data_IF_951253466762
#
_entry.id   IF_951253466762
#
_cell.length_a   1.000
_cell.length_b   1.000
_cell.length_c   1.000
_cell.angle_alpha   90.00
_cell.angle_beta   90.00
_cell.angle_gamma   90.00
#
_symmetry.space_group_name_H-M   'P 1'
#
loop_
_entity.id
_entity.type
_entity.pdbx_description
1 polymer ?
#
# COMPACT_ATOMS: atom_id res chain seq x y z
N UNK A 1 5.10 -19.64 37.90
CA UNK A 1 3.99 -20.32 36.44
C UNK A 1 3.63 -19.45 35.91
N UNK A 2 3.39 -19.75 34.36
CA UNK A 2 2.81 -18.71 33.41
C UNK A 2 1.05 -18.73 33.87
N UNK A 3 0.54 -17.99 34.02
CA UNK A 3 -0.96 -17.60 34.30
C UNK A 3 -1.65 -18.05 32.96
N UNK A 4 -1.96 -19.44 33.14
CA UNK A 4 -2.96 -20.30 32.32
C UNK A 4 -4.56 -19.53 32.33
N UNK A 5 -4.69 -18.95 31.08
CA UNK A 5 -6.17 -18.30 30.63
C UNK A 5 -6.95 -18.67 30.85
N UNK A 6 -8.28 -18.99 31.63
CA UNK A 6 -9.09 -20.16 31.96
C UNK A 6 -11.05 -19.16 31.80
N UNK A 7 -11.57 -20.03 30.67
CA UNK A 7 -12.88 -19.46 30.33
C UNK A 7 -13.78 -20.29 30.11
N UNK A 8 -15.27 -19.92 30.66
CA UNK A 8 -16.55 -20.69 30.17
C UNK A 8 -16.49 -20.65 29.08
N UNK A 9 -16.66 -19.71 28.37
CA UNK A 9 -16.61 -18.99 27.26
C UNK A 9 -15.97 -20.03 26.20
N UNK A 10 -16.16 -19.81 24.43
CA UNK A 10 -15.58 -20.67 24.11
C UNK A 10 -14.22 -19.86 22.83
N UNK A 11 -13.42 -18.31 23.57
CA UNK A 11 -12.85 -17.73 23.15
C UNK A 11 -12.65 -16.73 24.22
N UNK A 12 -11.51 -16.19 24.24
CA UNK A 12 -10.55 -14.85 24.76
C UNK A 12 -10.70 -13.77 23.89
N UNK A 13 -11.98 -12.51 23.94
CA UNK A 13 -11.78 -11.54 23.78
C UNK A 13 -10.35 -10.88 23.16
N UNK A 14 -9.74 -10.17 22.17
CA UNK A 14 -8.47 -9.86 21.78
C UNK A 14 -7.53 -10.54 21.84
N UNK A 15 -7.88 -12.14 22.00
CA UNK A 15 -6.94 -13.36 21.73
C UNK A 15 -7.53 -13.97 20.40
N UNK A 16 -6.36 -14.31 19.34
CA UNK A 16 -6.40 -15.53 18.39
C UNK A 16 -6.01 -16.66 19.36
N UNK A 17 -6.75 -18.07 19.06
CA UNK A 17 -7.18 -19.34 19.67
C UNK A 17 -5.62 -19.67 17.79
N UNK A 18 -4.93 -20.16 18.28
CA UNK A 18 -3.60 -20.53 17.46
C UNK A 18 -3.29 -21.79 17.04
N UNK A 19 -3.96 -22.92 18.41
CA UNK A 19 -3.58 -24.35 18.19
C UNK A 19 -4.86 -24.96 19.09
N UNK A 20 -5.54 -25.87 18.91
CA UNK A 20 -6.55 -26.61 19.62
C UNK A 20 -6.03 -27.73 20.14
N UNK A 21 -5.73 -27.90 21.43
CA UNK A 21 -4.99 -29.30 22.27
C UNK A 21 -6.33 -30.07 22.47
N UNK A 22 -5.76 -31.60 23.56
CA UNK A 22 -6.84 -32.28 23.82
C UNK A 22 -7.94 -31.66 25.00
N UNK A 23 -8.87 -32.38 24.95
CA UNK A 23 -10.07 -32.54 25.74
C UNK A 23 -9.34 -33.00 27.53
N UNK A 24 -9.60 -31.96 28.62
CA UNK A 24 -8.87 -32.59 30.00
C UNK A 24 -9.81 -32.28 30.79
N UNK A 25 -9.85 -33.61 31.69
CA UNK A 25 -10.86 -33.12 33.20
C UNK A 25 -10.07 -33.71 34.13
N UNK A 26 -10.14 -33.09 35.14
CA UNK A 26 -10.21 -33.75 36.58
C UNK A 26 -10.87 -34.01 37.64
N UNK A 27 -11.54 -35.31 38.32
CA UNK A 27 -12.17 -35.30 39.38
C UNK A 27 -11.87 -35.08 41.16
N UNK A 28 -12.04 -35.29 41.86
CA UNK A 28 -12.02 -34.88 43.46
C UNK A 28 -12.96 -35.74 43.74
N UNK A 29 -12.89 -36.93 44.72
CA UNK A 29 -14.54 -37.46 45.47
C UNK A 29 -14.47 -36.65 47.02
N UNK A 30 -16.26 -36.54 46.67
CA UNK A 30 -16.25 -36.24 47.87
C UNK A 30 -16.77 -37.53 48.78
N UNK A 31 -16.37 -38.02 49.72
CA UNK A 31 -16.68 -39.38 50.69
C UNK A 31 -17.72 -39.16 51.53
N UNK A 32 -18.48 -40.05 52.11
CA UNK A 32 -19.43 -40.51 52.72
C UNK A 32 -19.06 -40.04 54.08
N UNK A 33 -17.89 -39.81 54.84
CA UNK A 33 -17.99 -39.71 56.03
C UNK A 33 -17.75 -38.30 56.46
N UNK A 34 -17.93 -37.06 55.61
CA UNK A 34 -18.50 -35.80 56.03
C UNK A 34 -19.87 -35.85 55.50
N UNK A 35 -20.67 -36.57 54.80
CA UNK A 35 -22.08 -36.09 54.49
C UNK A 35 -22.77 -37.27 56.03
N UNK A 36 -21.90 -38.12 56.37
CA UNK A 36 -22.44 -38.46 57.40
C UNK A 36 -22.11 -37.50 59.05
N UNK A 37 -21.09 -37.06 59.04
CA UNK A 37 -20.75 -35.65 60.28
C UNK A 37 -21.79 -34.91 59.92
N UNK A 38 -22.60 -34.29 59.07
CA UNK A 38 -23.03 -33.16 58.99
C UNK A 38 -24.70 -33.52 59.57
N UNK A 39 -24.53 -35.36 59.39
CA UNK A 39 -26.16 -36.29 59.54
C UNK A 39 -26.64 -36.42 60.90
N UNK A 40 -25.39 -36.74 61.97
CA UNK A 40 -25.67 -37.00 63.22
C UNK A 40 -25.71 -36.42 64.63
N UNK A 41 -25.62 -34.97 63.99
CA UNK A 41 -25.69 -34.29 65.03
C UNK A 41 -26.89 -33.37 65.58
N UNK A 42 -27.78 -33.46 66.29
CA UNK A 42 -28.81 -32.67 67.14
C UNK A 42 -29.81 -31.57 66.43
N UNK A 43 -30.36 -31.56 65.98
CA UNK A 43 -31.68 -30.66 66.44
C UNK A 43 -32.14 -28.90 65.80
N UNK A 44 -31.13 -28.71 66.18
CA UNK A 44 -30.91 -26.86 66.32
C UNK A 44 -30.71 -25.98 65.62
N UNK A 45 -30.04 -26.23 63.94
CA UNK A 45 -28.82 -25.56 63.52
C UNK A 45 -29.23 -25.63 62.03
N UNK A 46 -29.92 -25.38 61.26
CA UNK A 46 -30.20 -25.39 60.05
C UNK A 46 -29.02 -24.16 59.32
N UNK A 47 -29.16 -23.74 59.76
CA UNK A 47 -27.87 -22.38 59.06
C UNK A 47 -26.59 -22.67 59.09
N UNK A 48 -25.76 -23.62 59.83
CA UNK A 48 -24.73 -23.87 60.06
C UNK A 48 -24.44 -24.76 59.28
N UNK A 49 -25.49 -25.79 58.89
CA UNK A 49 -25.30 -27.15 58.38
C UNK A 49 -25.23 -26.64 56.81
N UNK A 50 -25.91 -26.22 55.86
CA UNK A 50 -25.53 -25.32 54.54
C UNK A 50 -24.19 -24.38 54.79
N UNK A 51 -23.75 -23.89 55.54
CA UNK A 51 -22.81 -23.61 55.48
C UNK A 51 -21.35 -24.15 55.59
N UNK A 52 -21.63 -25.57 56.67
CA UNK A 52 -20.32 -26.26 56.39
C UNK A 52 -20.56 -27.10 54.90
N UNK A 53 -21.72 -27.54 54.94
CA UNK A 53 -21.54 -28.41 53.15
C UNK A 53 -21.10 -27.33 51.79
N UNK A 54 -21.70 -26.28 52.06
CA UNK A 54 -21.22 -25.37 51.01
C UNK A 54 -19.81 -25.22 50.94
N UNK A 55 -18.91 -25.10 52.49
CA UNK A 55 -17.46 -24.28 52.71
C UNK A 55 -16.91 -26.11 52.64
N UNK A 56 -17.20 -27.22 52.69
CA UNK A 56 -16.55 -28.43 51.93
C UNK A 56 -16.62 -28.53 50.64
N UNK A 57 -17.86 -28.34 49.81
CA UNK A 57 -18.14 -27.88 48.52
C UNK A 57 -17.19 -27.21 47.60
N UNK A 58 -17.02 -26.03 48.05
CA UNK A 58 -16.28 -24.72 47.88
C UNK A 58 -14.49 -25.40 48.11
N UNK A 59 -14.65 -26.40 49.13
CA UNK A 59 -12.82 -26.59 49.55
C UNK A 59 -12.81 -27.58 48.47
N UNK A 60 -13.88 -28.27 48.13
CA UNK A 60 -13.44 -29.53 47.08
C UNK A 60 -13.16 -28.85 45.77
N UNK A 61 -14.15 -27.96 45.23
CA UNK A 61 -14.22 -27.09 43.78
C UNK A 61 -12.85 -26.66 43.56
N UNK A 62 -12.18 -25.69 45.13
CA UNK A 62 -11.08 -25.13 44.94
C UNK A 62 -9.58 -25.65 44.98
N UNK A 63 -9.69 -26.95 45.40
CA UNK A 63 -8.42 -28.21 45.29
C UNK A 63 -8.56 -28.99 43.64
N UNK A 64 -9.83 -28.84 43.30
CA UNK A 64 -10.00 -29.70 42.19
C UNK A 64 -9.76 -29.06 40.41
N UNK A 65 -9.97 -27.49 41.18
CA UNK A 65 -9.66 -26.28 40.03
C UNK A 65 -8.31 -26.47 39.91
N UNK A 66 -7.30 -26.35 41.16
CA UNK A 66 -5.99 -26.29 41.31
C UNK A 66 -5.36 -27.47 40.68
N UNK A 67 -5.89 -28.68 40.74
CA UNK A 67 -5.17 -29.62 39.85
C UNK A 67 -5.71 -29.84 38.55
N UNK A 68 -6.56 -29.26 37.94
CA UNK A 68 -6.59 -28.99 36.76
C UNK A 68 -5.57 -28.30 36.40
N UNK A 69 -5.26 -26.77 36.66
CA UNK A 69 -4.64 -25.81 36.39
C UNK A 69 -2.89 -26.61 36.58
N UNK A 70 -2.73 -27.17 37.56
CA UNK A 70 -1.34 -28.09 37.81
C UNK A 70 -1.51 -29.02 36.22
N UNK A 71 -2.37 -30.05 35.71
CA UNK A 71 -2.43 -30.56 34.30
C UNK A 71 -1.98 -29.90 33.59
N UNK A 72 -2.89 -28.69 33.53
CA UNK A 72 -2.58 -28.05 32.33
C UNK A 72 -1.21 -27.55 32.14
N UNK A 73 -0.70 -26.70 33.48
CA UNK A 73 0.70 -26.57 33.35
C UNK A 73 2.21 -27.33 33.24
N UNK A 74 1.35 -28.45 33.01
CA UNK A 74 2.59 -29.70 32.48
C UNK A 74 2.42 -29.91 30.82
N UNK A 75 1.71 -28.96 30.16
CA UNK A 75 1.61 -28.65 28.70
C UNK A 75 1.88 -27.80 27.91
N UNK A 76 1.82 -27.82 26.59
CA UNK A 76 2.57 -26.85 26.08
C UNK A 76 1.53 -25.40 25.92
N UNK A 77 0.09 -25.78 26.11
CA UNK A 77 -0.91 -25.16 26.04
C UNK A 77 -1.11 -24.39 27.07
N UNK A 78 -1.46 -22.77 26.59
CA UNK A 78 -1.26 -21.34 27.58
C UNK A 78 -2.67 -21.25 28.24
N UNK A 79 -3.92 -21.37 27.54
CA UNK A 79 -5.20 -21.43 27.86
C UNK A 79 -6.19 -22.57 28.01
N UNK A 80 -6.97 -22.27 28.03
CA UNK A 80 -8.23 -23.16 28.71
C UNK A 80 -9.80 -22.37 27.81
N UNK A 81 -10.29 -22.87 26.64
CA UNK A 81 -11.89 -22.87 26.96
C UNK A 81 -12.82 -23.40 27.02
N UNK A 82 -13.96 -23.19 27.32
CA UNK A 82 -15.46 -23.93 27.66
C UNK A 82 -14.97 -24.92 28.86
N UNK A 83 -14.63 -24.20 29.63
CA UNK A 83 -13.87 -24.58 31.18
C UNK A 83 -15.57 -24.89 31.61
N UNK A 84 -15.89 -26.08 32.28
CA UNK A 84 -16.78 -26.51 33.16
C UNK A 84 -16.81 -27.45 34.30
N UNK A 85 -17.97 -26.65 35.30
CA UNK A 85 -18.07 -27.88 36.51
C UNK A 85 -18.89 -28.07 36.33
N UNK A 86 -19.12 -29.51 37.21
CA UNK A 86 -20.07 -30.40 37.51
C UNK A 86 -19.48 -30.95 38.44
N UNK A 87 -20.92 -31.26 39.32
CA UNK A 87 -21.21 -32.45 40.51
C UNK A 87 -21.73 -33.73 40.42
N UNK A 88 -21.63 -34.84 40.31
CA UNK A 88 -22.14 -35.78 39.96
C UNK A 88 -22.19 -36.55 41.14
N UNK A 89 -23.37 -37.03 41.88
CA UNK A 89 -23.69 -38.04 42.18
C UNK A 89 -23.39 -39.31 42.04
N UNK A 90 -22.18 -40.13 42.38
CA UNK A 90 -22.10 -41.63 41.61
C UNK A 90 -23.06 -42.53 42.79
N UNK A 91 -23.20 -42.14 43.94
CA UNK A 91 -24.21 -43.11 44.90
C UNK A 91 -25.09 -42.01 46.46
N UNK A 92 -25.46 -43.10 47.01
CA UNK A 92 -26.44 -42.21 48.40
C UNK A 92 -24.97 -41.37 49.10
N UNK A 93 -23.95 -41.62 49.01
CA UNK A 93 -22.99 -41.53 49.48
C UNK A 93 -21.85 -40.84 49.23
N UNK A 94 -21.63 -40.79 47.75
CA UNK A 94 -20.15 -40.40 47.16
C UNK A 94 -20.61 -39.54 46.09
N UNK A 95 -20.16 -38.31 45.70
CA UNK A 95 -20.28 -36.75 45.60
C UNK A 95 -19.25 -36.94 44.64
N UNK A 96 -18.77 -36.62 43.51
CA UNK A 96 -17.39 -36.03 43.08
C UNK A 96 -17.93 -34.42 42.53
N UNK A 97 -16.87 -33.60 42.38
CA UNK A 97 -16.77 -32.51 41.40
C UNK A 97 -15.89 -32.78 40.62
N UNK A 98 -16.15 -32.62 39.28
CA UNK A 98 -15.48 -32.51 38.35
C UNK A 98 -15.46 -31.44 37.04
N UNK A 99 -14.13 -30.91 36.83
CA UNK A 99 -13.67 -30.22 36.42
C UNK A 99 -13.17 -30.47 34.85
N UNK A 100 -13.65 -29.34 33.86
CA UNK A 100 -13.03 -30.42 32.18
C UNK A 100 -12.60 -28.70 31.44
N UNK A 101 -12.22 -29.20 30.72
CA UNK A 101 -11.87 -28.14 29.61
C UNK A 101 -11.17 -28.27 28.32
N UNK A 102 -11.18 -27.53 27.54
CA UNK A 102 -10.28 -27.95 26.13
C UNK A 102 -9.57 -26.77 26.28
N UNK A 103 -7.88 -27.65 25.87
CA UNK A 103 -6.56 -26.91 26.08
C UNK A 103 -6.58 -26.18 24.81
N UNK A 104 -5.87 -25.17 24.53
CA UNK A 104 -5.98 -24.23 23.54
C UNK A 104 -4.15 -23.06 23.91
N UNK A 105 -3.81 -22.95 22.74
CA UNK A 105 -2.65 -22.13 22.82
C UNK A 105 -3.46 -20.91 22.09
N UNK A 106 -3.68 -19.43 22.35
CA UNK A 106 -3.80 -18.64 22.47
C UNK A 106 -2.73 -17.12 22.66
N UNK A 107 -2.49 -16.63 20.90
CA UNK A 107 -1.88 -15.74 21.07
C UNK A 107 -2.45 -14.17 21.71
N UNK A 108 -2.10 -13.17 21.98
CA UNK A 108 -2.59 -11.80 22.47
C UNK A 108 -3.07 -11.25 20.49
N UNK A 109 -4.16 -11.41 20.68
CA UNK A 109 -4.70 -10.67 18.74
C UNK A 109 -4.23 -9.04 19.48
N UNK A 110 -2.94 -8.77 19.07
CA UNK A 110 -2.42 -7.32 18.22
C UNK A 110 -3.31 -6.97 17.50
N UNK A 111 -4.12 -5.89 17.75
CA UNK A 111 -4.75 -4.99 17.11
C UNK A 111 -5.32 -3.60 18.17
N UNK A 112 -4.26 -2.38 17.29
CA UNK A 112 -4.72 -0.93 17.97
C UNK A 112 -4.99 -0.33 16.57
N UNK A 113 -5.49 0.49 16.25
CA UNK A 113 -5.76 0.68 14.47
C UNK A 113 -4.15 1.75 13.83
N UNK A 114 -3.43 2.20 14.62
CA UNK A 114 -2.13 2.67 14.40
C UNK A 114 -0.92 1.81 14.21
N UNK A 115 -1.15 0.70 14.20
CA UNK A 115 0.11 -0.30 13.88
C UNK A 115 -0.37 -1.18 12.68
N UNK A 116 -0.90 -1.01 11.78
CA UNK A 116 -0.78 -1.37 10.53
C UNK A 116 0.20 -0.69 9.60
N UNK A 117 1.36 -1.39 9.84
CA UNK A 117 2.52 -0.54 8.91
C UNK A 117 2.48 1.10 8.34
N UNK A 118 3.46 2.25 9.24
CA UNK A 118 2.87 3.52 9.10
C UNK A 118 3.97 3.87 8.17
N UNK A 119 4.56 2.75 7.59
CA UNK A 119 5.57 2.69 5.93
C UNK A 119 4.30 3.45 4.71
N UNK A 120 4.21 4.69 4.94
CA UNK A 120 3.57 5.39 3.62
C UNK A 120 4.47 5.59 2.70
N UNK A 121 5.06 5.13 1.55
CA UNK A 121 5.74 5.36 0.81
C UNK A 121 5.09 6.21 -0.85
N UNK A 122 5.08 7.41 -1.16
CA UNK A 122 4.58 8.00 -2.74
C UNK A 122 5.48 8.19 -3.67
N UNK A 123 5.70 7.94 -4.93
CA UNK A 123 6.24 7.74 -5.99
C UNK A 123 5.50 9.00 -6.50
N UNK A 124 6.41 10.22 -6.42
CA UNK A 124 5.52 10.94 -7.99
C UNK A 124 6.64 11.52 -9.12
N UNK A 125 6.14 11.48 -10.07
CA UNK A 125 6.95 12.08 -11.02
C UNK A 125 6.64 13.80 -11.02
N UNK A 126 7.84 14.28 -11.72
CA UNK A 126 8.38 15.69 -11.71
C UNK A 126 7.58 15.96 -12.72
N UNK A 127 6.89 17.01 -12.63
CA UNK A 127 5.64 17.77 -13.77
C UNK A 127 6.37 19.01 -14.46
N UNK A 128 7.36 19.29 -13.83
CA UNK A 128 8.06 20.19 -14.96
C UNK A 128 9.58 20.14 -15.09
N UNK A 129 10.29 20.55 -16.04
CA UNK A 129 11.63 20.36 -16.78
C UNK A 129 12.26 21.88 -17.30
N UNK A 130 13.68 21.65 -17.16
CA UNK A 130 14.80 22.72 -17.38
C UNK A 130 15.23 22.33 -19.33
N UNK A 131 14.93 23.35 -20.03
CA UNK A 131 15.62 23.13 -21.27
C UNK A 131 17.25 23.39 -21.68
N UNK A 132 17.88 22.87 -20.45
CA UNK A 132 19.17 23.29 -20.42
C UNK A 132 19.72 22.08 -19.80
N UNK A 133 21.39 22.09 -20.00
CA UNK A 133 22.21 21.24 -19.09
C UNK A 133 22.52 21.26 -17.94
N UNK A 134 21.36 21.09 -17.00
CA UNK A 134 21.66 21.34 -15.37
C UNK A 134 21.04 20.13 -15.02
N UNK A 135 21.38 19.72 -14.38
CA UNK A 135 20.54 18.65 -12.85
C UNK A 135 19.01 18.92 -13.01
N UNK A 136 18.69 17.85 -13.38
CA UNK A 136 17.38 18.06 -14.25
C UNK A 136 16.20 16.85 -13.33
N UNK A 137 15.63 17.67 -12.29
CA UNK A 137 14.89 16.67 -11.09
C UNK A 137 13.51 15.81 -11.85
N UNK A 138 13.54 14.36 -12.04
CA UNK A 138 12.43 13.67 -12.71
C UNK A 138 11.76 12.55 -11.62
N UNK A 139 11.85 12.65 -10.11
CA UNK A 139 11.36 12.18 -9.52
C UNK A 139 11.53 12.71 -8.15
N UNK A 140 9.91 12.82 -7.49
CA UNK A 140 10.22 12.76 -5.81
C UNK A 140 9.72 11.57 -5.21
N UNK A 141 10.14 11.50 -4.10
CA UNK A 141 9.52 10.34 -2.99
C UNK A 141 9.78 10.95 -1.89
N UNK A 142 8.18 11.00 -1.34
CA UNK A 142 7.82 10.74 0.08
C UNK A 142 7.94 9.38 0.63
N UNK A 143 8.38 9.62 1.64
CA UNK A 143 7.94 8.17 3.01
C UNK A 143 7.77 8.71 4.21
N UNK A 144 7.37 7.96 4.87
CA UNK A 144 7.19 8.15 6.29
C UNK A 144 6.89 6.81 6.81
N UNK A 145 7.43 6.55 8.51
CA UNK A 145 7.42 5.30 9.07
C UNK A 145 6.89 5.70 10.47
N UNK A 146 5.93 6.62 10.19
CA UNK A 146 4.87 7.26 11.48
C UNK A 146 5.86 8.41 12.40
N UNK A 147 7.54 8.62 11.90
CA UNK A 147 8.17 9.70 12.66
C UNK A 147 8.64 10.71 12.03
N UNK A 148 7.74 11.52 11.26
CA UNK A 148 7.49 12.23 10.04
C UNK A 148 8.15 11.95 8.80
N UNK A 149 7.81 12.48 8.31
CA UNK A 149 8.01 12.30 6.15
C UNK A 149 9.69 13.29 6.31
N UNK A 150 9.50 11.88 5.32
CA UNK A 150 11.02 12.40 4.19
C UNK A 150 10.74 12.36 2.80
N UNK A 151 11.54 12.75 2.29
CA UNK A 151 11.54 13.67 1.09
C UNK A 151 12.90 13.22 0.42
N UNK A 152 12.85 12.72 -0.75
CA UNK A 152 13.86 12.02 -1.35
C UNK A 152 13.58 12.03 -2.93
N UNK A 153 14.72 12.85 -3.82
CA UNK A 153 14.55 13.39 -5.41
C UNK A 153 15.64 12.64 -6.00
N UNK A 154 15.09 12.81 -7.51
CA UNK A 154 16.02 12.15 -8.29
C UNK A 154 16.24 13.22 -9.40
N UNK A 155 17.13 13.10 -9.95
CA UNK A 155 17.86 14.01 -10.91
C UNK A 155 18.34 13.35 -12.08
N UNK A 156 18.36 13.41 -13.05
CA UNK A 156 19.24 13.09 -13.99
C UNK A 156 20.34 14.39 -14.58
N UNK A 157 21.61 13.22 -14.57
CA UNK A 157 22.32 13.93 -14.53
C UNK A 157 23.03 13.71 -15.87
N UNK A 158 22.98 14.68 -17.10
CA UNK A 158 23.28 14.88 -18.53
C UNK A 158 25.05 14.69 -18.62
N UNK A 159 26.08 15.85 -17.52
CA UNK A 159 27.02 16.40 -17.85
C UNK A 159 27.87 15.27 -17.01
N UNK A 160 27.47 13.94 -16.63
CA UNK A 160 27.95 13.39 -15.15
C UNK A 160 28.57 14.15 -14.32
N UNK A 161 28.33 15.33 -14.16
CA UNK A 161 29.09 15.98 -12.70
C UNK A 161 29.26 15.20 -11.89
N UNK A 162 30.41 15.83 -10.81
CA UNK A 162 30.34 15.43 -9.21
C UNK A 162 29.05 16.29 -8.65
N UNK A 163 28.21 16.31 -8.91
CA UNK A 163 27.23 17.11 -8.42
C UNK A 163 26.55 16.75 -6.93
N UNK A 164 27.10 17.53 -5.76
CA UNK A 164 27.28 17.29 -4.56
C UNK A 164 26.00 17.75 -3.96
N UNK A 165 25.55 18.58 -3.94
CA UNK A 165 23.90 19.26 -3.59
C UNK A 165 23.30 20.16 -4.63
N UNK A 166 22.08 19.95 -4.35
CA UNK A 166 21.17 20.43 -4.93
C UNK A 166 19.91 21.02 -4.14
N UNK A 167 19.71 22.47 -3.87
CA UNK A 167 18.82 23.58 -3.21
C UNK A 167 17.82 23.48 -4.13
N UNK A 168 16.43 22.92 -4.08
CA UNK A 168 15.06 23.41 -4.59
C UNK A 168 13.99 23.38 -3.95
N UNK A 169 12.57 24.48 -4.26
CA UNK A 169 11.70 24.24 -3.78
C UNK A 169 10.83 23.33 -4.88
N UNK A 170 10.01 22.37 -3.68
CA UNK A 170 9.09 21.30 -4.33
C UNK A 170 7.49 21.80 -3.76
N UNK A 171 7.37 21.99 -5.40
CA UNK A 171 5.03 22.44 -5.14
C UNK A 171 4.34 21.13 -5.41
N UNK A 172 4.16 20.91 -4.28
CA UNK A 172 2.73 19.21 -4.63
C UNK A 172 1.46 19.93 -5.23
N UNK A 173 0.71 19.32 -5.61
CA UNK A 173 -0.85 19.54 -5.65
C UNK A 173 -1.19 18.60 -5.08
N UNK A 174 -2.54 18.58 -4.48
CA UNK A 174 -3.02 17.22 -3.54
C UNK A 174 -4.70 17.06 -4.54
N UNK A 175 -5.14 16.12 -4.04
CA UNK A 175 -6.69 15.51 -4.95
C UNK A 175 -7.42 16.73 -4.87
N UNK A 176 -7.30 17.71 -4.17
CA UNK A 176 -8.37 18.56 -3.95
C UNK A 176 -8.02 20.24 -5.12
N UNK A 177 -6.56 19.86 -5.47
CA UNK A 177 -6.24 20.88 -6.19
C UNK A 177 -5.41 22.22 -5.30
N UNK A 178 -5.32 21.63 -4.22
CA UNK A 178 -4.31 22.90 -3.81
C UNK A 178 -2.81 22.90 -3.07
N UNK A 179 -2.44 23.82 -3.77
CA UNK A 179 -1.21 23.59 -3.79
C UNK A 179 -0.21 23.90 -2.16
N UNK A 180 0.61 23.01 -2.00
CA UNK A 180 1.70 23.23 -0.73
C UNK A 180 3.16 22.96 -1.30
N UNK A 181 3.78 24.15 -1.02
CA UNK A 181 5.06 24.06 -1.14
C UNK A 181 6.33 23.92 -0.31
N UNK A 182 6.85 23.10 -0.12
CA UNK A 182 8.09 23.08 0.84
C UNK A 182 9.16 23.63 0.03
N UNK A 183 9.97 25.29 0.53
CA UNK A 183 11.05 25.88 -0.03
C UNK A 183 12.65 25.46 0.67
N UNK A 184 12.94 25.80 -0.50
CA UNK A 184 14.57 25.83 0.26
C UNK A 184 15.58 24.59 0.38
N UNK A 185 14.27 23.41 -0.04
CA UNK A 185 15.10 21.80 0.20
C UNK A 185 16.20 21.58 -0.13
N UNK A 186 17.23 21.02 0.58
CA UNK A 186 18.50 20.68 0.46
C UNK A 186 18.97 19.17 0.07
N UNK A 187 18.65 18.66 -1.42
CA UNK A 187 18.98 17.24 -1.61
C UNK A 187 20.86 17.28 -1.80
N UNK A 188 21.18 15.90 -0.74
CA UNK A 188 22.43 15.78 -0.74
C UNK A 188 23.30 14.02 -1.50
N UNK A 189 23.88 14.00 -1.99
CA UNK A 189 23.98 12.99 -2.94
C UNK A 189 25.36 12.15 -2.55
N UNK A 190 25.13 11.05 -2.30
CA UNK A 190 26.46 9.63 -1.32
C UNK A 190 27.62 9.54 -2.78
N UNK A 191 26.71 9.39 -4.13
CA UNK A 191 27.06 8.32 -5.24
C UNK A 191 26.89 9.91 -5.97
N UNK A 192 28.31 10.43 -6.86
CA UNK A 192 28.33 11.11 -7.59
C UNK A 192 28.79 11.27 -8.87
N UNK A 193 28.77 11.82 -10.01
CA UNK A 193 29.09 11.28 -11.36
C UNK A 193 28.56 9.90 -11.75
N UNK A 194 27.40 10.14 -11.76
CA UNK A 194 26.24 8.71 -12.43
C UNK A 194 25.32 9.50 -13.35
N UNK A 195 25.12 8.99 -13.89
CA UNK A 195 24.04 9.38 -14.90
C UNK A 195 22.20 9.45 -14.31
N UNK A 196 22.49 9.10 -12.88
CA UNK A 196 20.83 9.02 -12.28
C UNK A 196 21.68 9.37 -10.77
N UNK A 197 20.88 10.53 -10.64
CA UNK A 197 21.69 11.00 -8.72
C UNK A 197 20.79 10.74 -8.24
N UNK A 198 20.60 10.28 -6.99
CA UNK A 198 19.63 9.84 -6.12
C UNK A 198 20.00 10.00 -5.04
N UNK A 199 19.01 11.22 -4.31
CA UNK A 199 19.60 12.06 -2.87
C UNK A 199 18.94 10.84 -1.81
N UNK A 200 19.57 11.18 -0.91
CA UNK A 200 19.26 10.73 0.61
C UNK A 200 18.10 11.40 0.68
N UNK A 201 17.22 10.26 1.90
CA UNK A 201 16.12 11.13 2.51
C UNK A 201 16.62 12.20 4.00
N UNK A 202 15.53 13.10 3.46
CA UNK A 202 15.79 14.26 4.25
C UNK A 202 14.22 14.22 5.18
N UNK A 203 14.81 14.82 5.92
CA UNK A 203 13.07 15.17 6.84
C UNK A 203 12.38 16.23 6.47
N UNK A 204 11.34 16.56 6.24
CA UNK A 204 10.12 17.63 5.84
C UNK A 204 9.10 18.00 6.30
N UNK A 205 8.86 19.48 6.53
CA UNK A 205 7.57 19.92 7.19
C UNK A 205 6.53 19.53 6.26
N UNK A 206 5.99 18.62 5.83
CA UNK A 206 5.08 18.01 5.21
C UNK A 206 4.13 16.93 5.96
N UNK A 207 3.35 17.17 6.86
CA UNK A 207 2.22 16.35 7.78
C UNK A 207 2.02 14.52 7.14
N UNK A 208 2.02 13.24 7.42
CA UNK A 208 2.16 12.26 6.87
C UNK A 208 0.92 12.14 5.92
N UNK A 209 -0.19 12.59 6.98
CA UNK A 209 -1.37 12.38 5.96
C UNK A 209 -1.89 13.31 4.77
N UNK A 210 -0.49 14.16 4.31
CA UNK A 210 -0.42 14.78 2.89
C UNK A 210 0.13 13.64 1.95
N UNK A 211 0.69 12.63 2.15
CA UNK A 211 1.38 11.84 1.55
C UNK A 211 0.26 10.72 0.49
N UNK A 212 -0.54 10.44 1.01
CA UNK A 212 -1.66 9.79 0.46
C UNK A 212 -2.32 11.01 -0.46
N UNK A 213 -2.56 11.81 -0.33
CA UNK A 213 -3.48 12.58 -1.24
C UNK A 213 -2.87 13.18 -2.42
N UNK A 214 -1.33 13.57 -1.93
CA UNK A 214 -0.89 14.49 -3.03
C UNK A 214 -0.60 13.56 -4.54
N UNK A 215 -0.72 14.30 -5.91
CA UNK A 215 -0.94 13.91 -6.89
C UNK A 215 -0.11 14.29 -7.44
N UNK A 216 0.39 14.93 -7.50
CA UNK A 216 1.65 15.67 -8.50
C UNK A 216 2.81 16.25 -7.53
N UNK A 217 3.77 16.67 -8.48
CA UNK A 217 4.58 17.60 -8.18
C UNK A 217 5.50 18.16 -9.09
N UNK A 218 6.28 19.54 -8.69
CA UNK A 218 7.20 20.25 -9.64
C UNK A 218 8.44 20.90 -8.80
N UNK A 219 9.16 20.83 -9.12
CA UNK A 219 10.58 20.83 -8.96
C UNK A 219 11.25 22.28 -9.39
N UNK A 220 11.53 23.19 -8.11
CA UNK A 220 12.04 24.29 -8.51
C UNK A 220 13.31 24.59 -8.35
N UNK A 221 14.82 24.30 -8.59
CA UNK A 221 15.79 24.26 -8.38
C UNK A 221 16.84 25.79 -8.12
N UNK A 222 16.87 25.71 -7.03
CA UNK A 222 17.32 27.26 -6.61
C UNK A 222 18.92 27.32 -7.05
N UNK A 223 19.83 26.66 -6.18
CA UNK A 223 20.90 26.15 -6.88
C UNK A 223 21.90 24.72 -6.55
N UNK A 224 22.76 24.64 -7.26
CA UNK A 224 23.26 23.34 -7.29
C UNK A 224 24.76 23.40 -7.28
N UNK A 225 25.75 22.21 -6.38
CA UNK A 225 26.56 22.45 -6.13
C UNK A 225 27.97 21.24 -7.08
N UNK A 226 28.95 21.49 -7.57
CA UNK A 226 29.54 20.60 -8.35
C UNK A 226 31.12 20.81 -7.34
N UNK A 227 32.36 20.13 -7.64
CA UNK A 227 33.38 20.15 -7.38
C UNK A 227 34.01 21.63 -8.20
N UNK A 228 33.39 22.08 -9.30
CA UNK A 228 34.10 23.48 -9.29
C UNK A 228 33.13 24.79 -9.35
N UNK A 229 31.99 24.83 -8.90
CA UNK A 229 31.60 25.83 -7.95
C UNK A 229 30.06 25.49 -7.81
N UNK A 230 29.54 26.60 -7.16
CA UNK A 230 27.98 26.59 -7.10
C UNK A 230 27.39 27.77 -7.81
N UNK A 231 26.23 26.93 -8.65
CA UNK A 231 25.96 27.52 -9.55
C UNK A 231 24.12 27.59 -9.65
N UNK A 232 23.43 29.22 -10.07
CA UNK A 232 21.97 29.73 -9.96
C UNK A 232 21.27 28.49 -11.32
N UNK A 233 20.45 27.90 -11.63
CA UNK A 233 19.48 27.73 -12.81
C UNK A 233 19.46 28.83 -13.32
N UNK A 234 18.68 29.81 -12.55
CA UNK A 234 18.80 31.19 -13.26
C UNK A 234 16.82 31.67 -14.20
N UNK A 235 16.72 29.80 -14.62
CA UNK A 235 15.25 30.22 -15.52
C UNK A 235 14.20 29.78 -14.45
N UNK A 236 13.03 29.61 -15.59
CA UNK A 236 12.03 28.91 -15.18
C UNK A 236 11.76 27.59 -15.52
N UNK A 237 11.43 26.73 -14.77
CA UNK A 237 11.39 25.03 -16.08
C UNK A 237 9.48 25.46 -16.21
N UNK A 238 9.93 24.68 -17.71
CA UNK A 238 8.54 24.22 -18.31
C UNK A 238 7.70 23.10 -17.87
N UNK A 239 6.82 23.53 -17.94
CA UNK A 239 5.58 22.86 -17.38
C UNK A 239 5.17 21.55 -18.55
N UNK A 240 4.82 20.47 -18.14
CA UNK A 240 4.42 19.04 -18.52
C UNK A 240 2.67 19.05 -18.37
N UNK A 241 2.28 19.42 -19.87
CA UNK A 241 0.79 19.26 -19.93
C UNK A 241 0.27 17.89 -20.43
N UNK A 242 0.70 17.23 -19.35
CA UNK A 242 -0.50 15.85 -19.42
C UNK A 242 -1.15 14.98 -18.30
N UNK A 243 -1.99 14.31 -18.70
CA UNK A 243 -2.33 13.19 -17.76
C UNK A 243 -1.48 12.62 -16.70
N UNK A 244 -1.15 12.67 -15.54
CA UNK A 244 -0.66 11.41 -14.58
C UNK A 244 -0.07 9.62 -15.26
N UNK A 245 -1.14 9.71 -15.34
CA UNK A 245 -1.28 8.34 -16.38
C UNK A 245 -0.50 8.23 -17.70
N UNK A 246 -0.79 8.71 -18.55
CA UNK A 246 0.26 9.62 -19.52
C UNK A 246 1.47 9.56 -19.65
N UNK A 247 1.58 10.47 -18.63
CA UNK A 247 2.96 10.80 -17.76
C UNK A 247 3.71 9.49 -17.31
N UNK A 248 3.15 8.94 -16.58
CA UNK A 248 3.67 7.69 -15.83
C UNK A 248 4.16 6.54 -17.62
N UNK A 249 3.01 6.07 -18.21
CA UNK A 249 3.49 5.36 -19.17
C UNK A 249 4.54 5.78 -20.53
N UNK A 250 4.69 7.26 -20.30
CA UNK A 250 5.48 7.81 -21.59
C UNK A 250 7.03 7.34 -20.82
N UNK A 251 7.43 8.12 -19.17
CA UNK A 251 8.40 7.37 -18.51
C UNK A 251 8.76 5.80 -18.55
N UNK A 252 7.88 5.05 -18.81
CA UNK A 252 8.14 3.71 -18.83
C UNK A 252 8.81 3.17 -20.11
N UNK A 253 7.71 3.86 -21.48
CA UNK A 253 8.33 3.62 -22.63
C UNK A 253 9.38 4.02 -22.94
N UNK A 254 10.12 5.36 -22.32
CA UNK A 254 11.11 6.07 -23.03
C UNK A 254 12.04 6.47 -22.38
N UNK A 255 12.04 6.23 -20.93
CA UNK A 255 13.05 6.93 -19.91
C UNK A 255 12.52 7.94 -18.84
N UNK A 256 13.09 8.12 -17.91
CA UNK A 256 12.57 8.64 -16.84
C UNK A 256 13.18 10.24 -16.42
N UNK A 257 13.69 10.83 -18.14
CA UNK A 257 13.71 12.07 -18.29
C UNK A 257 12.65 12.06 -19.02
N UNK A 258 11.87 11.48 -19.94
CA UNK A 258 10.93 11.47 -20.95
C UNK A 258 9.83 12.43 -20.56
N UNK A 259 9.45 13.70 -21.29
CA UNK A 259 8.38 14.76 -20.90
C UNK A 259 7.40 14.72 -22.06
N UNK A 260 7.98 14.76 -22.79
CA UNK A 260 6.92 14.62 -24.35
C UNK A 260 7.33 13.27 -25.47
N UNK A 261 6.45 12.99 -26.30
CA UNK A 261 6.27 12.10 -27.08
C UNK A 261 7.56 13.20 -28.14
N UNK A 262 8.13 12.17 -29.24
CA UNK A 262 9.10 13.01 -30.22
C UNK A 262 8.00 13.88 -31.25
N UNK A 263 8.40 15.00 -31.62
CA UNK A 263 7.54 15.91 -32.70
C UNK A 263 8.70 16.47 -33.76
N UNK A 264 8.09 16.42 -35.07
CA UNK A 264 9.03 17.13 -36.26
C UNK A 264 8.46 17.69 -36.98
N UNK A 265 8.54 18.75 -37.55
CA UNK A 265 8.23 19.37 -38.64
C UNK A 265 8.78 20.07 -39.91
N UNK A 266 9.92 19.42 -39.72
CA UNK A 266 11.05 19.36 -40.69
C UNK A 266 12.21 20.00 -40.78
N UNK A 267 12.12 21.64 -39.72
CA UNK A 267 12.90 22.60 -39.92
C UNK A 267 13.60 22.34 -38.56
N UNK A 268 12.86 21.79 -37.33
CA UNK A 268 12.88 21.08 -36.01
C UNK A 268 12.50 20.10 -35.69
N UNK A 269 12.81 19.15 -34.49
CA UNK A 269 12.51 18.35 -33.75
C UNK A 269 12.43 18.01 -32.19
N UNK A 270 11.68 17.80 -31.74
CA UNK A 270 11.66 17.54 -30.13
C UNK A 270 11.92 16.36 -29.25
N UNK A 271 12.91 16.22 -29.40
CA UNK A 271 13.10 15.13 -28.13
C UNK A 271 12.09 14.92 -27.30
N UNK A 272 12.33 13.21 -26.84
CA UNK A 272 11.28 13.05 -25.61
C UNK A 272 12.06 14.06 -24.24
N UNK A 273 12.70 14.11 -24.08
CA UNK A 273 13.40 14.95 -23.03
C UNK A 273 13.01 16.46 -23.08
N UNK A 274 12.42 16.90 -24.30
CA UNK A 274 11.52 18.28 -24.74
C UNK A 274 12.08 19.28 -25.02
N UNK A 275 13.43 18.60 -25.25
CA UNK A 275 14.77 19.83 -25.95
C UNK A 275 14.30 19.82 -27.82
N UNK A 276 14.21 21.08 -27.95
CA UNK A 276 13.90 21.23 -29.38
C UNK A 276 15.32 21.32 -30.05
N UNK A 277 15.74 20.37 -31.26
CA UNK A 277 16.96 20.02 -31.70
C UNK A 277 16.83 20.86 -33.49
N UNK A 278 18.06 21.75 -34.02
CA UNK A 278 17.89 21.74 -35.36
C UNK A 278 17.31 21.20 -36.30
N UNK A 279 16.66 20.99 -37.16
CA UNK A 279 16.44 19.69 -38.42
C UNK A 279 17.96 19.87 -39.28
N UNK A 280 18.21 18.36 -39.47
CA UNK A 280 19.35 17.72 -39.74
C UNK A 280 20.23 16.85 -38.38
N UNK A 281 20.20 17.70 -37.08
CA UNK A 281 20.76 16.72 -36.19
C UNK A 281 20.43 15.63 -36.05
N UNK A 282 21.39 14.66 -36.05
CA UNK A 282 21.58 13.12 -35.85
C UNK A 282 20.84 12.70 -34.59
N UNK A 283 21.38 13.48 -33.05
CA UNK A 283 21.17 13.26 -31.84
C UNK A 283 20.69 14.44 -31.08
N UNK A 284 20.16 14.18 -29.97
CA UNK A 284 19.77 15.33 -29.42
C UNK A 284 20.97 15.93 -28.17
N UNK A 285 20.89 17.45 -28.36
CA UNK A 285 22.05 17.88 -27.90
C UNK A 285 22.24 17.74 -26.11
N UNK A 286 21.05 17.83 -25.83
CA UNK A 286 20.66 17.31 -24.06
C UNK A 286 20.76 16.42 -23.39
N UNK A 287 20.21 14.95 -24.67
CA UNK A 287 20.18 13.82 -23.85
C UNK A 287 20.74 12.84 -24.58
N UNK A 288 21.69 12.89 -25.45
CA UNK A 288 22.33 12.01 -26.70
C UNK A 288 21.25 10.92 -27.27
N UNK A 289 19.78 11.15 -27.08
CA UNK A 289 19.12 9.86 -27.63
C UNK A 289 19.11 10.66 -29.52
N UNK A 290 19.02 9.44 -30.35
CA UNK A 290 19.16 9.48 -31.75
C UNK A 290 17.93 9.59 -32.18
N UNK A 291 17.72 10.57 -33.30
CA UNK A 291 16.03 11.20 -33.80
C UNK A 291 16.04 10.19 -34.72
N UNK A 292 16.70 9.17 -35.35
CA UNK A 292 16.10 7.74 -35.96
C UNK A 292 15.32 6.61 -35.12
N UNK A 293 16.06 6.76 -33.89
CA UNK A 293 15.54 5.62 -32.77
C UNK A 293 14.13 6.04 -32.11
N UNK A 294 14.23 7.48 -32.32
CA UNK A 294 12.87 7.32 -31.49
C UNK A 294 11.76 7.63 -32.68
N UNK A 295 12.20 7.93 -33.95
CA UNK A 295 11.51 7.96 -35.32
C UNK A 295 10.68 6.15 -35.74
N UNK A 296 11.49 5.82 -35.30
CA UNK A 296 11.61 3.84 -35.57
C UNK A 296 10.86 3.17 -34.06
N UNK A 297 10.12 4.26 -33.28
CA UNK A 297 9.57 3.93 -31.84
C UNK A 297 8.66 4.60 -31.90
N UNK A 298 8.02 5.19 -33.39
CA UNK A 298 6.71 5.78 -33.43
C UNK A 298 5.61 4.72 -33.66
N UNK A 299 5.43 4.01 -32.78
CA UNK A 299 3.52 3.35 -33.21
C UNK A 299 2.83 4.63 -33.37
N UNK A 300 2.03 4.55 -33.97
CA UNK A 300 0.62 5.24 -34.47
C UNK A 300 0.74 6.15 -33.35
N UNK A 301 0.45 7.52 -33.79
CA UNK A 301 -0.11 8.13 -32.76
C UNK A 301 -2.03 8.98 -32.71
N UNK A 302 -1.78 7.98 -32.14
CA UNK A 302 -2.83 7.61 -31.58
C UNK A 302 -3.99 8.78 -30.62
N UNK A 303 -3.36 10.40 -30.22
CA UNK A 303 -3.98 11.49 -29.35
C UNK A 303 -5.04 12.03 -30.27
N UNK A 304 -4.62 12.31 -32.18
CA UNK A 304 -5.24 12.90 -33.06
C UNK A 304 -6.65 11.74 -33.16
N UNK A 305 -6.93 10.59 -33.13
CA UNK A 305 -7.94 9.42 -33.12
C UNK A 305 -8.36 10.10 -31.78
N UNK A 306 -7.91 9.49 -30.67
CA UNK A 306 -9.06 9.95 -29.26
C UNK A 306 -9.80 11.09 -29.06
N UNK A 307 -9.03 12.38 -29.73
CA UNK A 307 -9.90 13.58 -30.02
C UNK A 307 -11.34 13.33 -30.59
N UNK A 308 -10.84 12.86 -31.66
CA UNK A 308 -12.17 12.64 -32.84
C UNK A 308 -12.65 11.99 -31.94
N UNK A 309 -12.32 10.62 -31.45
CA UNK A 309 -13.71 9.61 -30.55
C UNK A 309 -13.86 10.39 -29.71
N UNK A 310 -13.50 11.07 -28.64
CA UNK A 310 -14.21 11.95 -27.85
C UNK A 310 -15.53 13.19 -28.05
N UNK A 311 -15.51 13.49 -29.45
CA UNK A 311 -16.36 14.14 -30.26
C UNK A 311 -17.77 13.58 -30.18
N UNK A 312 -17.60 12.47 -30.26
CA UNK A 312 -18.75 10.92 -30.68
C UNK A 312 -19.54 11.15 -29.70
N UNK A 313 -20.92 10.43 -29.85
CA UNK A 313 -21.95 10.23 -28.82
C UNK A 313 -21.86 8.42 -28.98
N UNK A 314 -21.99 7.80 -29.75
CA UNK A 314 -22.33 6.30 -29.47
C UNK A 314 -20.93 5.74 -30.48
N UNK A 315 -20.58 4.46 -29.16
CA UNK A 315 -19.51 3.24 -29.65
C UNK A 315 -19.31 3.19 -31.04
N UNK A 316 -20.29 3.32 -31.76
CA UNK A 316 -20.40 2.49 -32.97
C UNK A 316 -19.76 3.65 -34.06
N UNK A 317 -20.11 5.36 -33.62
CA UNK A 317 -19.37 6.39 -34.32
C UNK A 317 -17.74 6.35 -34.33
N UNK A 318 -17.61 5.67 -32.64
CA UNK A 318 -15.93 5.80 -31.77
C UNK A 318 -14.89 4.74 -33.36
N UNK A 319 -15.87 3.29 -33.08
CA UNK A 319 -15.41 2.42 -34.48
C UNK A 319 -15.16 2.97 -35.33
N UNK A 320 -16.54 3.87 -36.10
CA UNK A 320 -16.18 4.68 -37.67
C UNK A 320 -14.80 5.62 -37.59
N UNK A 321 -14.45 6.23 -36.57
CA UNK A 321 -13.43 6.87 -36.56
C UNK A 321 -11.68 5.93 -36.17
N UNK A 322 -12.40 5.05 -35.30
CA UNK A 322 -10.95 3.99 -35.68
C UNK A 322 -10.73 3.71 -36.82
N UNK A 323 -12.02 2.71 -37.45
CA UNK A 323 -11.60 2.71 -38.89
C UNK A 323 -10.95 3.08 -40.03
N UNK A 324 -10.81 4.76 -39.63
CA UNK A 324 -10.06 5.75 -40.65
C UNK A 324 -8.82 5.59 -40.23
N UNK A 325 -7.81 5.36 -39.12
CA UNK A 325 -6.63 5.21 -38.52
C UNK A 325 -6.63 3.95 -38.87
N UNK A 326 -7.24 2.79 -38.97
CA UNK A 326 -6.68 0.93 -38.71
C UNK A 326 -5.74 1.21 -39.45
N UNK A 327 -5.14 1.35 -40.75
CA UNK A 327 -4.33 1.10 -41.60
C UNK A 327 -3.26 1.40 -41.17
N UNK A 328 -2.88 2.74 -40.14
CA UNK A 328 -1.50 2.74 -39.65
C UNK A 328 -1.28 2.76 -38.34
N UNK A 329 -2.10 1.40 -37.88
CA UNK A 329 -2.16 1.21 -36.30
C UNK A 329 -0.96 -0.23 -36.56
N UNK A 330 -0.14 -0.51 -35.99
CA UNK A 330 0.52 -2.24 -35.56
C UNK A 330 -0.35 -2.70 -35.75
N UNK A 331 -0.57 -4.24 -36.43
CA UNK A 331 -0.87 -4.67 -36.88
C UNK A 331 -1.05 -5.82 -35.56
N UNK A 332 -0.59 -6.15 -34.67
CA UNK A 332 -0.87 -6.14 -33.00
C UNK A 332 -1.69 -6.11 -32.57
N UNK A 333 -1.86 -4.67 -32.91
CA UNK A 333 -3.07 -3.62 -31.82
C UNK A 333 -4.41 -3.99 -31.89
N UNK A 334 -4.24 -3.91 -33.64
CA UNK A 334 -5.52 -3.69 -34.54
C UNK A 334 -6.93 -4.90 -34.14
N UNK A 335 -6.27 -6.08 -33.95
CA UNK A 335 -7.27 -7.02 -33.43
C UNK A 335 -7.80 -6.62 -31.47
N UNK A 336 -7.20 -6.34 -30.99
CA UNK A 336 -7.42 -5.78 -29.65
C UNK A 336 -8.11 -4.49 -30.01
N UNK A 337 -8.28 -3.50 -30.31
CA UNK A 337 -8.99 -2.76 -30.71
C UNK A 337 -10.03 -2.41 -31.39
N UNK A 338 -10.43 -3.80 -32.67
CA UNK A 338 -11.41 -4.41 -33.20
C UNK A 338 -12.23 -4.98 -31.55
N UNK A 339 -11.98 -5.83 -30.74
CA UNK A 339 -12.15 -6.44 -29.83
C UNK A 339 -12.91 -5.68 -28.70
N UNK A 340 -12.03 -4.56 -28.29
CA UNK A 340 -12.97 -3.48 -27.44
C UNK A 340 -14.27 -2.72 -28.04
N UNK A 341 -13.81 -2.22 -29.56
CA UNK A 341 -15.33 -1.78 -29.75
C UNK A 341 -16.53 -2.31 -29.96
N UNK A 342 -16.34 -3.82 -30.80
CA UNK A 342 -17.49 -5.19 -30.80
C UNK A 342 -18.23 -5.40 -29.26
N UNK A 343 -16.92 -5.53 -28.21
CA UNK A 343 -17.15 -5.37 -26.87
C UNK A 343 -18.36 -4.30 -26.59
N UNK A 344 -17.71 -2.95 -26.70
CA UNK A 344 -18.77 -1.65 -26.69
C UNK A 344 -20.36 -1.52 -27.22
N UNK A 345 -19.93 -1.80 -28.19
CA UNK A 345 -21.09 -1.77 -29.17
C UNK A 345 -22.48 -3.19 -28.38
N UNK A 346 -21.56 -4.08 -27.72
CA UNK A 346 -22.64 -4.89 -27.60
C UNK A 346 -23.18 -4.78 -26.09
N UNK A 347 -21.98 -4.06 -25.05
CA UNK A 347 -22.56 -4.01 -23.49
C UNK A 347 -23.47 -1.96 -23.67
N UNK A 348 -23.58 -1.17 -25.33
CA UNK A 348 -23.94 0.12 -24.90
C UNK A 348 -25.40 -0.37 -25.64
N UNK A 349 -25.51 -1.30 -26.34
CA UNK A 349 -27.23 -1.87 -26.34
C UNK A 349 -27.84 -2.68 -25.48
N UNK A 350 -27.11 -3.17 -24.22
CA UNK A 350 -27.65 -3.72 -23.68
C UNK A 350 -27.69 -2.92 -21.90
N UNK A 351 -26.54 -2.43 -21.99
CA UNK A 351 -26.66 -1.56 -20.65
C UNK A 351 -26.40 0.21 -20.47
N UNK A 352 -26.84 0.42 -21.67
CA UNK A 352 -26.34 2.21 -21.50
C UNK A 352 -25.41 2.20 -22.25
N UNK A 353 -25.14 3.67 -22.20
CA UNK A 353 -23.87 4.43 -22.45
C UNK A 353 -22.54 3.73 -22.15
N UNK A 354 -21.26 3.64 -23.40
CA UNK A 354 -20.39 2.76 -22.92
C UNK A 354 -19.18 3.67 -23.54
N UNK A 355 -19.46 5.03 -23.74
CA UNK A 355 -18.28 5.81 -24.98
C UNK A 355 -17.15 6.03 -23.91
N UNK A 356 -16.93 6.76 -22.38
CA UNK A 356 -16.09 6.75 -21.88
C UNK A 356 -15.58 5.70 -21.31
N UNK A 357 -16.05 4.41 -21.01
CA UNK A 357 -15.06 3.64 -21.19
C UNK A 357 -14.33 2.75 -22.31
N UNK A 358 -15.32 2.60 -23.56
CA UNK A 358 -14.22 2.53 -24.82
C UNK A 358 -13.06 3.71 -24.91
N UNK A 359 -13.36 4.45 -24.74
CA UNK A 359 -11.98 5.51 -24.97
C UNK A 359 -11.07 5.50 -23.84
N UNK A 360 -10.92 5.05 -23.05
CA UNK A 360 -10.52 4.57 -21.50
C UNK A 360 -10.01 3.20 -22.24
N UNK A 361 -10.69 2.00 -22.72
CA UNK A 361 -9.59 1.01 -22.83
C UNK A 361 -8.76 1.21 -24.09
N UNK A 362 -9.41 1.99 -24.80
CA UNK A 362 -8.31 2.25 -26.29
C UNK A 362 -7.37 2.90 -26.03
N UNK A 363 -7.31 4.11 -24.81
CA UNK A 363 -6.15 5.13 -24.52
C UNK A 363 -5.54 3.93 -24.03
N UNK A 364 -5.55 3.20 -22.95
CA UNK A 364 -4.89 2.46 -21.80
C UNK A 364 -4.32 1.08 -23.01
N UNK A 365 -4.83 0.76 -23.98
CA UNK A 365 -3.95 -0.21 -25.25
C UNK A 365 -2.42 0.60 -25.25
N UNK A 366 -3.16 1.61 -26.07
CA UNK A 366 -2.04 2.24 -26.79
C UNK A 366 -0.88 2.43 -25.90
N UNK A 367 -0.76 2.54 -24.39
CA UNK A 367 -0.36 3.20 -23.25
C UNK A 367 0.42 2.00 -22.78
N UNK A 368 0.00 1.06 -23.09
CA UNK A 368 0.29 -0.67 -22.66
C UNK A 368 -0.01 -0.87 -21.43
N UNK A 369 -1.16 -0.54 -20.81
CA UNK A 369 -1.28 -0.69 -19.27
C UNK A 369 -2.48 -1.62 -19.28
#
# INVERSE_FOLDING_TARGET
MANIMITSGTSFEGYEITEYGPYKFVQTILSSNFLKEIGASIADIATDRSSMYHDKLDGTMKETIKSFEEVVGKTNYNAVVGFKTNIVDYSSNISAVIVSGTLVSVKKEYKSEFEKSDFVRKELYVNNYYDKLVPRAVKVILASEGNGTKISAWYNNYNMDDVKAIKADIQFVNIYGDEITLTGVDFVFDKTNVSLLKSDYIECKLPEKYIKIITSCKVYIQKYVTARGVYSCGDDPIDVEMSALKYKALKVKKGLDAVCNYKSDGLVWTCNCGHVNEGGAEECVICGRKQDEMKNSITFNYEPMLEEMKQKEYVMEIKDVLMKYIKDIDSGLRMQLLEIMESGIQYEKTRGDMKETVIEKVENLFLGL
#
